data_IF_239613132682
#
_entry.id   IF_239613132682
#
_cell.length_a   1.000
_cell.length_b   1.000
_cell.length_c   1.000
_cell.angle_alpha   90.00
_cell.angle_beta   90.00
_cell.angle_gamma   90.00
#
_symmetry.space_group_name_H-M   'P 1'
#
loop_
_entity.id
_entity.type
_entity.pdbx_description
1 polymer ?
#
# COMPACT_ATOMS: atom_id res chain seq x y z
N UNK A 1 -14.40 9.62 10.81
CA UNK A 1 -13.98 9.39 11.62
C UNK A 1 -12.17 9.12 11.41
N UNK A 2 -11.31 10.18 11.79
CA UNK A 2 -10.22 9.92 10.53
C UNK A 2 -8.75 9.39 11.04
N UNK A 3 -8.77 7.50 10.43
CA UNK A 3 -7.83 6.56 10.54
C UNK A 3 -6.27 7.25 10.22
N UNK A 4 -5.90 7.78 9.88
CA UNK A 4 -5.13 8.34 9.17
C UNK A 4 -4.45 9.60 10.19
N UNK A 5 -4.91 9.96 11.31
CA UNK A 5 -4.79 10.97 12.78
C UNK A 5 -4.36 10.05 13.44
N UNK A 6 -5.05 9.03 13.61
CA UNK A 6 -4.73 7.97 14.43
C UNK A 6 -3.68 7.18 14.79
N UNK A 7 -3.85 6.93 12.89
CA UNK A 7 -2.60 5.62 12.60
C UNK A 7 -1.30 6.82 12.71
N UNK A 8 -1.11 8.02 12.99
CA UNK A 8 0.15 8.96 12.66
C UNK A 8 0.45 9.26 14.31
N UNK A 9 -0.62 9.41 15.18
CA UNK A 9 -0.40 9.65 16.61
C UNK A 9 0.20 8.04 17.33
N UNK A 10 -0.42 7.15 16.77
CA UNK A 10 0.51 5.75 17.12
C UNK A 10 1.70 5.67 16.30
N UNK A 11 1.74 5.95 15.31
CA UNK A 11 3.12 5.90 14.96
C UNK A 11 4.16 6.13 15.53
N UNK A 12 3.80 7.78 15.91
CA UNK A 12 4.85 8.92 16.20
C UNK A 12 4.95 8.62 17.47
N UNK A 13 4.04 7.94 18.70
CA UNK A 13 3.93 7.40 19.82
C UNK A 13 5.57 6.22 20.16
N UNK A 14 5.36 5.64 19.24
CA UNK A 14 6.62 4.46 19.08
C UNK A 14 7.10 4.45 18.25
N UNK A 15 8.06 5.87 18.26
CA UNK A 15 8.88 6.26 17.49
C UNK A 15 9.28 5.72 15.78
N UNK A 16 8.13 5.62 15.06
CA UNK A 16 8.47 4.98 13.92
C UNK A 16 8.73 3.30 14.11
N UNK A 17 8.89 3.27 15.12
CA UNK A 17 9.35 1.40 15.24
C UNK A 17 8.59 0.51 15.53
N UNK A 18 8.41 -0.30 14.74
CA UNK A 18 7.71 -1.58 14.45
C UNK A 18 7.94 -2.40 15.78
N UNK A 19 9.01 -2.87 16.17
CA UNK A 19 9.28 -3.48 17.24
C UNK A 19 9.01 -3.15 18.61
N UNK A 20 8.56 -1.82 19.09
CA UNK A 20 8.19 -0.87 20.22
C UNK A 20 6.59 -0.83 20.41
N UNK A 21 5.73 -0.98 18.18
CA UNK A 21 4.68 -1.05 18.24
C UNK A 21 4.00 -2.86 18.83
N UNK A 22 5.01 -3.73 18.00
CA UNK A 22 4.60 -4.97 18.60
C UNK A 22 4.89 -5.62 20.37
N UNK A 23 6.00 -4.74 20.53
CA UNK A 23 6.01 -4.93 22.17
C UNK A 23 4.73 -4.68 23.49
N UNK A 24 4.79 -3.47 22.72
CA UNK A 24 4.52 -2.38 23.60
C UNK A 24 2.56 -1.98 23.24
N UNK A 25 2.40 -2.32 22.32
CA UNK A 25 1.50 -1.76 21.61
C UNK A 25 -0.37 -2.87 22.04
N UNK A 26 -1.34 -2.33 22.26
CA UNK A 26 -2.73 -2.92 22.24
C UNK A 26 -2.74 -3.82 20.67
N UNK A 27 -3.61 -5.08 20.91
CA UNK A 27 -3.92 -5.87 19.78
C UNK A 27 -4.73 -4.72 19.08
N UNK A 28 -5.46 -4.13 19.32
CA UNK A 28 -6.02 -2.93 18.90
C UNK A 28 -5.41 -1.78 17.86
N UNK A 29 -4.60 -1.14 18.61
CA UNK A 29 -3.50 -0.35 17.61
C UNK A 29 -2.59 -1.07 16.91
N UNK A 30 -2.48 -2.64 17.26
CA UNK A 30 -1.55 -3.40 16.18
C UNK A 30 -2.45 -3.64 14.85
N UNK A 31 -3.74 -3.75 15.13
CA UNK A 31 -4.55 -4.10 13.96
C UNK A 31 -4.95 -3.35 13.02
N UNK A 32 -4.76 -1.32 13.89
CA UNK A 32 -5.18 -0.82 12.86
C UNK A 32 -4.35 -0.37 12.70
N UNK A 33 -3.10 -0.34 12.67
CA UNK A 33 -2.18 0.17 12.01
C UNK A 33 -1.43 -0.78 10.87
N UNK A 34 -1.55 -2.19 10.91
CA UNK A 34 -1.28 -3.25 9.92
C UNK A 34 -2.05 -3.21 8.91
N UNK A 35 -3.64 -3.11 9.36
CA UNK A 35 -5.06 -2.40 8.36
C UNK A 35 -4.48 -1.60 7.19
N UNK A 36 -4.04 -0.06 8.22
CA UNK A 36 -3.40 0.56 7.23
C UNK A 36 -2.84 0.85 6.21
N UNK A 37 -1.40 -0.26 6.40
CA UNK A 37 -0.75 -0.48 5.67
C UNK A 37 -0.73 -1.47 4.21
N UNK A 38 -2.04 -2.27 5.18
CA UNK A 38 -2.32 -3.39 4.03
C UNK A 38 -3.31 -2.55 2.80
N UNK A 39 -4.04 -1.99 3.40
CA UNK A 39 -4.79 -0.69 2.28
C UNK A 39 -3.85 -0.11 1.19
N UNK A 40 -2.92 0.87 1.83
CA UNK A 40 -1.63 1.45 1.18
C UNK A 40 -0.97 0.12 -0.27
N UNK A 41 -0.81 -0.68 0.37
CA UNK A 41 -0.06 -1.78 -0.27
C UNK A 41 -0.71 -2.10 -1.14
N UNK A 42 -2.27 -1.98 -1.24
CA UNK A 42 -3.52 -2.58 -2.20
C UNK A 42 -3.43 -1.55 -3.27
N UNK A 43 -4.03 -0.12 -2.59
CA UNK A 43 -3.29 1.05 -3.79
C UNK A 43 -2.84 0.90 -4.21
N UNK A 44 -1.60 1.04 -3.78
CA UNK A 44 -0.18 0.76 -4.55
C UNK A 44 -0.07 -0.37 -5.76
N UNK A 45 -0.63 -1.36 -5.05
CA UNK A 45 -0.80 -2.99 -5.91
C UNK A 45 -1.27 -2.28 -6.95
N UNK A 46 -2.95 -1.94 -7.20
CA UNK A 46 -3.87 -1.51 -8.25
C UNK A 46 -3.29 -0.46 -9.00
N UNK A 47 -2.50 0.24 -8.34
CA UNK A 47 -1.38 1.53 -9.96
C UNK A 47 -0.96 0.42 -10.23
N UNK A 48 0.31 -0.59 -9.81
CA UNK A 48 1.03 -0.99 -10.85
C UNK A 48 0.62 -1.81 -11.69
N UNK A 49 -0.67 -2.94 -10.85
CA UNK A 49 -1.45 -3.79 -12.25
C UNK A 49 -2.06 -3.32 -13.18
N UNK A 50 -3.12 -1.86 -12.83
CA UNK A 50 -3.77 -1.36 -13.72
C UNK A 50 -2.57 -0.87 -15.35
N UNK A 51 -1.32 0.06 -14.64
CA UNK A 51 -0.13 0.06 -15.53
C UNK A 51 0.70 -1.30 -15.93
N UNK A 52 0.44 -2.17 -15.37
CA UNK A 52 1.06 -3.40 -16.26
C UNK A 52 -0.12 -3.95 -17.04
N UNK A 53 -1.34 -3.68 -16.85
CA UNK A 53 -2.55 -4.23 -17.66
C UNK A 53 -2.59 -3.01 -19.51
N UNK A 54 -2.00 -1.64 -19.15
CA UNK A 54 -2.17 -0.73 -20.23
C UNK A 54 -0.89 -1.44 -20.51
N UNK A 55 0.34 -0.95 -19.59
CA UNK A 55 1.88 -1.31 -20.59
C UNK A 55 1.54 -2.86 -21.71
N UNK A 56 1.00 -3.64 -21.23
CA UNK A 56 0.56 -4.86 -22.25
C UNK A 56 -0.25 -4.18 -23.20
N UNK A 57 -1.21 -3.81 -23.22
CA UNK A 57 -1.75 -3.52 -24.40
C UNK A 57 -1.18 -2.62 -25.23
N UNK A 58 -0.54 -1.44 -24.42
CA UNK A 58 0.33 -1.03 -25.68
C UNK A 58 1.48 -1.62 -26.49
N UNK A 59 1.68 -2.40 -25.75
CA UNK A 59 2.85 -3.56 -26.65
C UNK A 59 2.48 -3.93 -27.89
N UNK A 60 1.04 -4.17 -27.15
CA UNK A 60 0.86 -5.66 -28.92
C UNK A 60 0.08 -4.69 -29.46
N UNK A 61 -0.51 -2.98 -29.60
CA UNK A 61 -0.50 -2.48 -30.55
C UNK A 61 0.49 -2.16 -31.55
N UNK A 62 1.52 -1.98 -31.07
CA UNK A 62 2.71 -1.60 -31.20
C UNK A 62 3.33 -2.72 -32.35
N UNK A 63 3.18 -4.07 -31.94
CA UNK A 63 3.99 -5.33 -32.62
C UNK A 63 2.89 -5.29 -33.82
N UNK A 64 1.32 -5.17 -33.20
CA UNK A 64 0.65 -5.07 -34.39
C UNK A 64 0.74 -4.10 -35.95
N UNK A 65 1.73 -3.25 -35.79
CA UNK A 65 1.81 -1.46 -36.45
C UNK A 65 2.98 -2.31 -37.28
N UNK A 66 4.43 -2.91 -37.14
CA UNK A 66 5.45 -3.79 -37.86
C UNK A 66 5.43 -5.04 -38.07
N UNK A 67 4.81 -5.56 -38.63
CA UNK A 67 4.47 -6.66 -39.38
C UNK A 67 3.46 -6.50 -40.32
N UNK A 68 4.45 -5.89 -41.28
CA UNK A 68 4.47 -5.76 -43.00
C UNK A 68 5.08 -7.36 -43.56
#
# INVERSE_FOLDING_TARGET
MTTKEEVKRIIDKYNESFSELSNNGTAKEFKTVMKYIADQANKRQRQLVGWKRLRKGLKNKNNSLYSC
#
